data_IF_162311145155
#
_entry.id   IF_162311145155
#
_cell.length_a   1.000
_cell.length_b   1.000
_cell.length_c   1.000
_cell.angle_alpha   90.00
_cell.angle_beta   90.00
_cell.angle_gamma   90.00
#
_symmetry.space_group_name_H-M   'P 1'
#
loop_
_entity.id
_entity.type
_entity.pdbx_description
1 polymer ?
#
# COMPACT_ATOMS: atom_id res chain seq x y z
N UNK A 1 -19.18 -3.73 5.89
CA UNK A 1 -19.27 -2.78 5.03
C UNK A 1 -18.25 -3.57 4.57
N UNK A 2 -18.26 -3.75 2.93
CA UNK A 2 -16.89 -4.37 2.32
C UNK A 2 -15.48 -3.92 1.99
N UNK A 3 -14.32 -4.47 2.56
CA UNK A 3 -13.26 -3.82 2.25
C UNK A 3 -12.43 -4.77 1.20
N UNK A 4 -11.70 -3.97 1.23
CA UNK A 4 -10.46 -4.54 -0.48
C UNK A 4 -9.41 -4.75 0.62
N UNK A 5 -8.12 -5.83 0.18
CA UNK A 5 -6.87 -5.35 0.41
C UNK A 5 -5.89 -4.92 -0.37
N UNK A 6 -5.17 -4.12 -0.35
CA UNK A 6 -4.54 -3.74 -1.25
C UNK A 6 -2.88 -3.35 -1.06
N UNK A 7 -1.93 -3.02 -1.66
CA UNK A 7 -0.91 -2.47 -1.58
C UNK A 7 -0.52 -1.15 -1.97
N UNK A 8 -0.21 0.21 -1.10
CA UNK A 8 0.04 1.79 -2.10
C UNK A 8 1.35 0.97 -1.90
N UNK A 9 1.83 1.55 -3.58
CA UNK A 9 3.26 1.34 -3.99
C UNK A 9 4.30 2.79 -3.93
N UNK A 10 4.78 3.73 -3.10
CA UNK A 10 5.18 5.25 -2.88
C UNK A 10 6.44 5.30 -3.15
N UNK A 11 6.81 5.86 -3.97
CA UNK A 11 8.28 6.72 -3.89
C UNK A 11 8.51 8.17 -3.78
N UNK A 12 9.23 8.60 -2.70
CA UNK A 12 9.25 10.27 -2.31
C UNK A 12 10.84 10.14 -2.82
N UNK A 13 10.62 11.57 -3.73
CA UNK A 13 11.79 12.38 -3.94
C UNK A 13 12.11 13.15 -3.57
N UNK A 14 10.90 13.66 -2.26
CA UNK A 14 11.32 14.92 -2.52
C UNK A 14 11.61 14.79 -0.64
N UNK A 15 12.51 15.37 0.40
CA UNK A 15 12.29 15.25 1.74
C UNK A 15 11.07 15.85 2.54
N UNK A 16 11.13 16.96 1.97
CA UNK A 16 10.15 17.96 2.76
C UNK A 16 8.41 17.24 2.39
N UNK A 17 8.40 15.92 1.63
CA UNK A 17 7.01 15.59 1.46
C UNK A 17 7.35 14.40 3.05
N UNK A 18 7.73 14.06 3.71
CA UNK A 18 7.87 13.28 4.42
C UNK A 18 7.20 13.46 5.86
N UNK A 19 6.82 14.29 6.09
CA UNK A 19 6.09 15.06 7.09
C UNK A 19 4.80 14.53 7.19
N UNK A 20 4.15 15.51 5.67
CA UNK A 20 2.99 15.45 4.89
C UNK A 20 2.39 13.59 5.53
N UNK A 21 3.52 13.11 4.50
CA UNK A 21 3.27 11.70 4.34
C UNK A 21 2.93 10.85 5.60
N UNK A 22 3.53 10.82 6.44
CA UNK A 22 3.71 10.62 7.49
C UNK A 22 2.39 10.88 8.43
N UNK A 23 1.92 11.86 8.20
CA UNK A 23 0.61 12.67 9.03
C UNK A 23 -0.47 11.61 8.23
N UNK A 24 -0.59 11.17 7.45
CA UNK A 24 -1.48 10.63 6.08
C UNK A 24 -1.50 9.48 6.49
N UNK A 25 -0.37 8.65 6.43
CA UNK A 25 -0.50 7.44 6.74
C UNK A 25 -0.88 7.60 8.66
N UNK A 26 -0.75 8.60 9.32
CA UNK A 26 -1.13 7.89 10.91
C UNK A 26 -2.66 8.36 10.79
N UNK A 27 -3.46 9.42 9.82
CA UNK A 27 -4.48 9.20 9.87
C UNK A 27 -5.47 8.16 9.86
N UNK A 28 -5.03 7.22 9.03
CA UNK A 28 -5.53 6.21 8.49
C UNK A 28 -5.17 4.90 8.56
N UNK A 29 -4.15 5.06 9.91
CA UNK A 29 -3.70 3.78 10.53
C UNK A 29 -4.58 2.65 11.23
N UNK A 30 -5.91 3.16 10.90
CA UNK A 30 -6.62 1.91 11.40
C UNK A 30 -6.91 0.60 10.48
N UNK A 31 -6.89 1.33 9.52
CA UNK A 31 -6.67 0.67 7.77
C UNK A 31 -5.47 -0.14 7.33
N UNK A 32 -4.49 0.46 8.23
CA UNK A 32 -3.05 -0.36 7.65
C UNK A 32 -2.19 -1.45 8.23
N UNK A 33 -2.55 -2.43 7.26
CA UNK A 33 -2.38 -4.02 8.52
C UNK A 33 -0.69 -3.89 8.18
N UNK A 34 -0.03 -3.14 7.34
CA UNK A 34 1.31 -3.29 7.62
C UNK A 34 2.25 -1.89 6.81
N UNK A 35 3.23 -1.56 7.18
CA UNK A 35 4.36 -0.66 6.61
C UNK A 35 5.73 -0.87 6.30
N UNK A 36 5.97 -0.75 5.04
CA UNK A 36 7.79 -1.00 5.25
C UNK A 36 8.10 -0.16 4.27
N UNK A 37 9.59 0.54 4.62
CA UNK A 37 9.99 1.78 4.21
C UNK A 37 11.83 1.20 3.60
N UNK A 38 12.34 1.61 2.77
CA UNK A 38 13.38 1.75 2.66
C UNK A 38 14.35 2.97 1.75
N UNK A 39 14.89 3.67 2.58
CA UNK A 39 15.44 5.03 2.32
C UNK A 39 16.47 4.73 0.97
N UNK A 40 16.70 5.10 0.11
CA UNK A 40 17.94 4.69 -1.30
C UNK A 40 18.45 6.35 -1.29
N UNK A 41 19.42 6.53 -0.58
CA UNK A 41 19.88 8.26 -0.52
C UNK A 41 21.22 7.80 -1.91
N UNK A 42 21.57 7.02 -2.46
CA UNK A 42 22.05 7.13 -3.70
C UNK A 42 21.66 7.55 -4.84
N UNK A 43 20.13 7.54 -4.83
CA UNK A 43 19.13 7.50 -6.19
C UNK A 43 18.43 8.91 -5.21
N UNK A 44 18.66 9.44 -4.36
CA UNK A 44 17.83 10.59 -3.47
C UNK A 44 16.46 10.26 -2.97
N UNK A 45 16.09 8.85 -3.15
CA UNK A 45 14.46 8.27 -3.32
C UNK A 45 14.37 7.68 -2.01
N UNK A 46 13.26 7.44 -1.61
CA UNK A 46 12.67 6.64 -0.03
C UNK A 46 11.93 5.87 -0.71
N UNK A 47 11.94 4.26 -0.36
CA UNK A 47 10.65 3.59 -1.31
C UNK A 47 9.95 2.89 -0.54
N UNK A 48 8.51 3.03 -0.23
CA UNK A 48 8.08 2.34 1.11
C UNK A 48 6.56 1.67 -0.09
N UNK A 49 6.24 0.87 0.99
CA UNK A 49 4.96 -0.06 0.60
C UNK A 49 3.87 0.02 1.87
N UNK A 50 2.89 -0.29 1.93
CA UNK A 50 1.66 0.22 2.88
C UNK A 50 0.52 -0.91 2.09
N UNK A 51 0.66 -1.31 3.65
CA UNK A 51 -0.54 -2.85 2.98
C UNK A 51 -1.48 -2.47 3.49
N UNK A 52 -2.97 -2.42 3.30
CA UNK A 52 -4.23 -2.21 3.57
C UNK A 52 -5.30 -2.78 3.30
N UNK A 53 -6.25 -3.05 3.95
CA UNK A 53 -7.58 -3.69 4.15
C UNK A 53 -8.18 -2.43 4.71
N UNK A 54 -9.04 -2.07 4.10
CA UNK A 54 -10.36 -1.04 3.91
C UNK A 54 -11.26 -1.21 2.90
N UNK A 55 -12.30 -0.11 2.97
CA UNK A 55 -12.93 0.02 1.81
C UNK A 55 -12.43 0.70 0.38
N UNK A 56 -12.97 0.27 -0.78
CA UNK A 56 -12.20 0.62 -1.79
C UNK A 56 -11.72 2.49 -1.95
N UNK A 57 -13.28 2.85 -1.83
CA UNK A 57 -12.80 4.34 -1.86
C UNK A 57 -12.39 5.11 -0.84
N UNK A 58 -11.86 4.68 0.52
CA UNK A 58 -11.11 4.99 1.82
C UNK A 58 -9.35 4.84 0.93
N UNK A 59 -9.34 3.63 0.24
CA UNK A 59 -8.11 3.45 -0.05
C UNK A 59 -7.40 4.37 -1.34
N UNK A 60 -8.99 4.54 -1.82
CA UNK A 60 -8.21 5.70 -3.47
C UNK A 60 -8.21 6.82 -3.03
N UNK A 61 -8.75 7.28 -1.63
CA UNK A 61 -8.58 8.85 -1.39
C UNK A 61 -7.05 8.92 -0.44
N UNK A 62 -7.02 7.71 0.15
CA UNK A 62 -5.26 7.92 0.66
C UNK A 62 -4.46 7.71 -0.59
N UNK A 63 -4.39 6.95 -1.77
CA UNK A 63 -3.52 7.06 -2.41
C UNK A 63 -3.45 8.35 -3.33
N UNK A 64 -4.87 8.64 -3.52
CA UNK A 64 -4.97 10.39 -4.33
C UNK A 64 -4.28 11.22 -3.45
N UNK A 65 -4.54 11.36 -2.14
CA UNK A 65 -3.73 12.61 -1.34
C UNK A 65 -2.31 12.13 -1.62
N UNK A 66 -1.77 11.20 -1.60
CA UNK A 66 -0.27 11.22 -1.14
C UNK A 66 0.37 11.34 -2.35
N UNK A 67 -0.30 10.86 -3.49
CA UNK A 67 -0.03 11.24 -5.10
C UNK A 67 0.03 12.61 -5.32
N UNK A 68 -0.60 13.57 -4.64
CA UNK A 68 -0.90 15.07 -5.17
C UNK A 68 0.45 15.49 -4.24
N UNK A 69 1.10 14.72 -3.19
CA UNK A 69 2.33 15.94 -2.61
C UNK A 69 3.72 15.60 -3.24
N UNK A 70 3.96 16.63 -3.48
CA UNK A 70 5.08 16.82 -4.06
C UNK A 70 6.48 16.12 -3.94
N UNK A 71 6.78 15.73 -5.58
CA UNK A 71 7.56 14.84 -5.69
C UNK A 71 7.38 13.21 -4.62
N UNK A 72 5.78 13.10 -4.81
CA UNK A 72 5.60 11.59 -4.32
C UNK A 72 4.67 11.30 -5.44
N UNK A 73 5.03 9.72 -5.91
CA UNK A 73 4.61 9.00 -6.71
C UNK A 73 3.92 7.74 -5.92
N UNK A 74 2.57 7.57 -6.47
CA UNK A 74 1.92 6.77 -5.69
C UNK A 74 1.04 5.60 -6.61
N UNK A 75 1.08 4.30 -6.23
CA UNK A 75 0.93 3.39 -7.27
C UNK A 75 -0.55 2.38 -5.94
N UNK A 76 -1.41 1.79 -6.83
CA UNK A 76 -2.65 0.83 -5.77
C UNK A 76 -2.20 -0.39 -6.76
N UNK A 77 -2.00 -0.57 -6.22
CA UNK A 77 -2.37 -2.83 -6.06
C UNK A 77 -3.31 -3.34 -5.44
N UNK A 78 -4.49 -3.20 -5.94
CA UNK A 78 -5.72 -4.98 -5.04
C UNK A 78 -5.13 -5.94 -5.58
N UNK A 79 -5.39 -6.70 -4.63
CA UNK A 79 -6.07 -7.77 -4.04
C UNK A 79 -6.93 -8.45 -5.14
N UNK A 80 -7.02 -9.52 -5.79
CA UNK A 80 -8.33 -9.56 -6.94
C UNK A 80 -9.15 -10.40 -5.66
N UNK A 81 -10.55 -9.94 -5.82
CA UNK A 81 -11.79 -10.15 -5.05
C UNK A 81 -11.78 -11.46 -4.62
N UNK A 82 -11.52 -12.61 -5.65
CA UNK A 82 -11.85 -13.96 -6.10
C UNK A 82 -10.48 -14.72 -5.06
N UNK A 83 -9.85 -13.86 -4.70
CA UNK A 83 -8.75 -14.26 -3.92
C UNK A 83 -8.36 -14.43 -2.11
N UNK A 84 -9.75 -13.80 -2.08
CA UNK A 84 -10.10 -13.34 -0.97
C UNK A 84 -11.25 -13.74 -0.31
N UNK A 85 -11.96 -14.09 -1.52
CA UNK A 85 -13.63 -14.46 -0.91
C UNK A 85 -14.33 -16.15 -1.16
N UNK A 86 -12.73 -16.85 -1.31
CA UNK A 86 -13.01 -18.33 -0.71
C UNK A 86 -11.77 -19.10 -0.04
N UNK A 87 -11.98 -19.71 0.89
CA UNK A 87 -10.79 -20.38 1.29
C UNK A 87 -9.83 -21.11 0.92
N UNK A 88 -10.76 -21.82 -0.49
CA UNK A 88 -10.21 -22.76 -0.86
C UNK A 88 -9.32 -22.06 -1.68
N UNK A 89 -9.12 -21.15 -2.51
CA UNK A 89 -8.24 -20.42 -2.96
C UNK A 89 -7.18 -19.72 -2.37
N UNK A 90 -7.30 -19.62 -1.11
CA UNK A 90 -5.94 -19.22 -0.74
C UNK A 90 -5.26 -20.34 -0.40
N UNK A 91 -6.25 -21.23 -0.13
CA UNK A 91 -5.50 -22.90 0.36
C UNK A 91 -4.29 -23.07 -0.99
N UNK A 92 -5.10 -23.41 -2.57
CA UNK A 92 -3.96 -23.37 -3.28
C UNK A 92 -3.49 -22.82 -3.52
N UNK A 93 -3.18 -21.37 -3.24
CA UNK A 93 -2.08 -20.40 -3.77
C UNK A 93 -0.94 -20.92 -2.62
N UNK A 94 -1.34 -21.04 -1.70
CA UNK A 94 0.12 -21.71 -0.80
C UNK A 94 1.03 -22.54 -1.35
N UNK A 95 0.15 -23.33 -1.61
CA UNK A 95 0.56 -24.80 -1.92
C UNK A 95 1.10 -24.49 -2.97
N UNK A 96 1.11 -23.78 -4.15
CA UNK A 96 1.92 -23.73 -4.99
C UNK A 96 2.82 -22.55 -4.53
N UNK A 97 3.00 -21.73 -4.52
CA UNK A 97 3.15 -20.76 -4.01
C UNK A 97 4.16 -20.78 -3.64
N UNK A 98 4.38 -20.72 -4.01
CA UNK A 98 5.51 -20.78 -3.28
C UNK A 98 6.58 -20.52 -3.67
N UNK A 99 5.42 -20.76 -3.68
CA UNK A 99 6.21 -20.47 -4.39
C UNK A 99 6.53 -19.73 -4.75
N UNK A 100 5.88 -20.38 -4.92
CA UNK A 100 6.20 -19.95 -5.55
C UNK A 100 6.81 -19.28 -5.49
N UNK A 101 6.40 -19.57 -5.56
CA UNK A 101 6.67 -19.57 -5.59
C UNK A 101 6.99 -18.86 -6.13
#
# INVERSE_FOLDING_TARGET
METRVALLAIIVKNPDAVGALNELLHRYGRHIIGRMGVPYPQRGVSIISIAMDAPADTISALSGKIGRLPGVTAKTVYAPEEALGGRSAADHVRKKGRNNP
#
